data_IF_417233919179
#
_entry.id   IF_417233919179
#
_cell.length_a   1.000
_cell.length_b   1.000
_cell.length_c   1.000
_cell.angle_alpha   90.00
_cell.angle_beta   90.00
_cell.angle_gamma   90.00
#
_symmetry.space_group_name_H-M   'P 1'
#
loop_
_entity.id
_entity.type
_entity.pdbx_description
1 polymer ?
#
# COMPACT_ATOMS: atom_id res chain seq x y z
N UNK A 1 11.09 -33.87 -0.20
CA UNK A 1 10.96 -33.05 -1.01
C UNK A 1 9.82 -32.13 -0.12
N UNK A 2 10.37 -31.21 0.44
CA UNK A 2 10.02 -30.06 0.67
C UNK A 2 8.72 -29.15 0.21
N UNK A 3 7.60 -29.24 0.39
CA UNK A 3 6.71 -28.60 -0.59
C UNK A 3 7.13 -27.06 0.39
N UNK A 4 7.50 -26.08 -0.52
CA UNK A 4 7.61 -24.54 -0.41
C UNK A 4 6.24 -24.60 -0.49
N UNK A 5 5.18 -23.79 0.68
CA UNK A 5 4.60 -23.32 1.00
C UNK A 5 3.93 -22.29 -0.11
N UNK A 6 2.92 -22.11 -0.57
CA UNK A 6 2.32 -21.02 -1.66
C UNK A 6 3.04 -19.24 -1.28
N UNK A 7 2.55 -19.50 -0.07
CA UNK A 7 2.79 -17.98 0.67
C UNK A 7 4.31 -17.65 1.07
N UNK A 8 4.86 -18.21 0.75
CA UNK A 8 6.58 -18.43 1.28
C UNK A 8 6.96 -18.16 -0.69
N UNK A 9 6.28 -19.15 -1.57
CA UNK A 9 6.87 -18.64 -2.87
C UNK A 9 6.07 -16.93 -3.43
N UNK A 10 4.82 -16.83 -3.19
CA UNK A 10 4.61 -15.72 -3.00
C UNK A 10 5.53 -14.34 -2.94
N UNK A 11 6.04 -14.60 -2.08
CA UNK A 11 6.88 -13.38 -1.35
C UNK A 11 8.39 -13.79 -1.44
N UNK A 12 8.95 -14.93 -2.00
CA UNK A 12 10.37 -15.05 -1.94
C UNK A 12 11.09 -15.14 -3.40
N UNK A 13 10.11 -15.90 -4.14
CA UNK A 13 10.20 -16.25 -5.81
C UNK A 13 9.67 -15.45 -6.33
N UNK A 14 10.45 -15.97 -7.89
CA UNK A 14 9.69 -15.12 -9.03
C UNK A 14 8.46 -15.52 -9.63
N UNK A 15 7.54 -14.66 -9.98
CA UNK A 15 6.49 -14.72 -11.13
C UNK A 15 6.40 -16.13 -11.73
N UNK A 16 7.34 -16.76 -12.48
CA UNK A 16 7.47 -18.02 -12.75
C UNK A 16 7.14 -19.08 -12.04
N UNK A 17 8.23 -19.18 -10.92
CA UNK A 17 8.02 -20.19 -9.94
C UNK A 17 6.30 -20.35 -9.06
N UNK A 18 5.91 -18.91 -9.20
CA UNK A 18 4.78 -18.66 -8.22
C UNK A 18 3.39 -19.40 -8.99
N UNK A 19 3.33 -19.06 -10.81
CA UNK A 19 2.58 -19.53 -11.31
C UNK A 19 2.50 -21.12 -11.87
N UNK A 20 4.07 -21.73 -11.35
CA UNK A 20 3.80 -23.10 -11.39
C UNK A 20 3.70 -24.11 -10.35
N UNK A 21 3.78 -23.29 -9.30
CA UNK A 21 2.99 -23.62 -7.82
C UNK A 21 1.25 -23.69 -7.26
N UNK A 22 1.01 -21.95 -7.99
CA UNK A 22 -0.34 -21.75 -7.44
C UNK A 22 -1.17 -22.78 -8.10
N UNK A 23 -1.96 -23.11 -6.97
CA UNK A 23 -3.27 -23.44 -7.56
C UNK A 23 -4.48 -22.76 -7.45
N UNK A 24 -5.62 -22.94 -8.20
CA UNK A 24 -7.07 -22.01 -7.99
C UNK A 24 -7.25 -22.51 -6.18
N UNK A 25 -7.70 -21.49 -5.72
CA UNK A 25 -8.35 -21.49 -4.56
C UNK A 25 -7.33 -21.49 -3.29
N UNK A 26 -6.24 -21.12 -3.80
CA UNK A 26 -5.09 -20.79 -3.01
C UNK A 26 -5.25 -19.40 -2.50
N UNK A 27 -5.68 -18.55 -3.34
CA UNK A 27 -6.33 -16.61 -2.87
C UNK A 27 -6.95 -16.56 -2.13
N UNK A 28 -8.18 -18.10 -1.48
CA UNK A 28 -8.81 -18.39 -0.11
C UNK A 28 -8.26 -18.71 0.98
N UNK A 29 -7.43 -19.06 0.67
CA UNK A 29 -6.76 -19.69 2.11
C UNK A 29 -6.32 -18.36 3.00
N UNK A 30 -6.07 -18.26 4.31
CA UNK A 30 -5.60 -18.07 5.19
C UNK A 30 -3.70 -18.13 5.76
N UNK A 31 -2.73 -17.33 5.85
CA UNK A 31 -1.65 -17.92 5.98
C UNK A 31 -1.32 -16.93 6.95
N UNK A 32 -1.19 -16.85 8.18
CA UNK A 32 -1.04 -16.68 9.67
C UNK A 32 -1.67 -15.54 10.09
N UNK A 33 -2.87 -16.13 9.57
CA UNK A 33 -3.87 -15.00 9.87
C UNK A 33 -4.36 -13.67 9.07
N UNK A 34 -3.28 -13.72 7.59
CA UNK A 34 -3.58 -12.74 6.49
C UNK A 34 -3.67 -13.62 5.20
N UNK A 35 -4.22 -12.83 4.31
CA UNK A 35 -4.73 -13.13 2.88
C UNK A 35 -2.96 -13.28 2.01
N UNK A 36 -3.03 -14.16 1.22
CA UNK A 36 -2.28 -14.30 0.25
C UNK A 36 -1.37 -13.30 -0.34
N UNK A 37 -2.20 -12.04 -1.03
CA UNK A 37 -1.51 -10.73 -1.65
C UNK A 37 -0.52 -10.54 -0.13
N UNK A 38 -0.73 -10.26 1.38
CA UNK A 38 0.19 -9.85 2.26
C UNK A 38 1.87 -10.16 1.77
N UNK A 39 1.93 -11.16 0.98
CA UNK A 39 2.79 -12.05 0.50
C UNK A 39 3.94 -11.42 -0.63
N UNK A 40 2.70 -11.70 -1.27
CA UNK A 40 3.28 -11.22 -3.09
C UNK A 40 3.31 -9.36 -3.12
N UNK A 41 2.59 -8.54 -2.07
CA UNK A 41 3.29 -7.24 -2.07
C UNK A 41 3.99 -6.74 -1.24
N UNK A 42 5.04 -7.60 -0.11
CA UNK A 42 6.10 -8.00 0.46
C UNK A 42 7.16 -8.32 0.04
N UNK A 43 7.33 -8.61 -1.63
CA UNK A 43 8.23 -9.33 -2.56
C UNK A 43 9.13 -8.66 -2.45
N UNK A 44 10.49 -9.09 -2.63
CA UNK A 44 11.74 -7.95 -3.27
C UNK A 44 12.06 -7.72 -4.76
N UNK A 45 11.90 -8.50 -5.50
CA UNK A 45 11.34 -8.76 -6.58
C UNK A 45 10.86 -7.63 -7.13
N UNK A 46 10.89 -6.38 -7.66
CA UNK A 46 9.88 -5.51 -8.00
C UNK A 46 8.92 -6.82 -9.36
N UNK A 47 9.38 -6.72 -10.13
CA UNK A 47 8.74 -7.20 -11.18
C UNK A 47 7.36 -8.41 -10.59
N UNK A 48 8.30 -9.09 -9.49
CA UNK A 48 7.21 -9.91 -9.65
C UNK A 48 6.00 -9.66 -8.24
N UNK A 49 6.72 -8.76 -7.38
CA UNK A 49 5.46 -7.97 -6.54
C UNK A 49 4.44 -7.73 -7.26
N UNK A 50 4.47 -6.91 -8.49
CA UNK A 50 3.65 -6.09 -9.04
C UNK A 50 2.28 -7.41 -9.62
N UNK A 51 3.48 -8.51 -10.64
CA UNK A 51 2.76 -9.07 -11.56
C UNK A 51 2.04 -10.39 -10.70
N UNK A 52 2.73 -10.63 -9.77
CA UNK A 52 1.81 -11.68 -8.62
C UNK A 52 0.56 -11.64 -7.80
N UNK A 53 0.56 -9.94 -7.35
CA UNK A 53 -0.40 -9.06 -6.38
C UNK A 53 -1.36 -8.94 -7.43
N UNK A 54 -0.94 -8.42 -8.98
CA UNK A 54 -2.37 -7.97 -9.66
C UNK A 54 -3.06 -9.52 -10.40
N UNK A 55 -2.03 -10.13 -10.24
CA UNK A 55 -2.91 -11.98 -10.68
C UNK A 55 -3.66 -12.21 -9.52
N UNK A 56 -3.21 -12.22 -8.13
CA UNK A 56 -4.12 -12.41 -7.26
C UNK A 56 -5.25 -11.69 -7.04
N UNK A 57 -5.44 -10.38 -7.76
CA UNK A 57 -6.55 -8.84 -7.44
C UNK A 57 -7.40 -9.78 -8.41
N UNK A 58 -7.12 -10.37 -9.62
CA UNK A 58 -7.88 -10.81 -10.72
C UNK A 58 -8.55 -12.01 -10.43
N UNK A 59 -8.05 -12.77 -9.17
CA UNK A 59 -8.49 -13.85 -8.61
C UNK A 59 -9.85 -12.82 -7.50
N UNK A 60 -9.90 -12.19 -7.49
CA UNK A 60 -10.98 -11.61 -6.67
C UNK A 60 -10.51 -12.10 -4.93
N UNK A 61 -9.06 -12.33 -4.72
CA UNK A 61 -8.77 -12.33 -3.19
C UNK A 61 -8.95 -11.24 -2.22
N UNK A 62 -9.01 -11.55 -1.01
CA UNK A 62 -9.56 -11.02 0.12
C UNK A 62 -8.15 -9.90 0.31
N UNK A 63 -8.64 -8.62 0.45
CA UNK A 63 -7.23 -7.26 0.37
C UNK A 63 -8.30 -6.21 1.68
N UNK A 64 -9.33 -6.67 2.16
CA UNK A 64 -10.37 -5.90 2.84
C UNK A 64 -9.63 -6.47 4.47
N UNK A 65 -9.21 -7.32 4.56
CA UNK A 65 -7.94 -8.04 5.82
C UNK A 65 -6.99 -7.09 6.34
N UNK A 66 -6.71 -7.02 7.43
CA UNK A 66 -5.22 -6.82 8.51
C UNK A 66 -4.65 -7.84 8.56
N UNK A 67 -3.46 -7.42 8.62
CA UNK A 67 -2.28 -8.45 8.86
C UNK A 67 -2.12 -8.32 10.70
N UNK A 68 -1.24 -9.04 11.38
CA UNK A 68 -0.84 -8.67 13.09
C UNK A 68 -0.18 -7.27 13.24
N UNK A 69 0.04 -7.05 12.40
CA UNK A 69 0.30 -5.14 12.94
C UNK A 69 -0.40 -4.34 12.46
N UNK A 70 -1.73 -4.95 12.78
CA UNK A 70 -2.87 -3.80 11.91
C UNK A 70 -2.75 -3.12 10.80
N UNK A 71 -1.89 -3.97 9.93
CA UNK A 71 -1.41 -3.33 8.53
C UNK A 71 -2.35 -3.80 7.53
N UNK A 72 -3.30 -2.44 6.53
CA UNK A 72 -3.72 -3.38 5.15
C UNK A 72 -2.88 -3.33 4.16
N UNK A 73 -3.29 -3.76 3.07
CA UNK A 73 -2.53 -3.82 2.10
C UNK A 73 -1.46 -2.82 1.50
N UNK A 74 -1.88 -1.60 1.43
CA UNK A 74 -1.75 -0.38 1.25
C UNK A 74 -0.46 0.07 2.54
N UNK A 75 -0.50 -0.40 2.81
CA UNK A 75 0.74 0.10 4.41
C UNK A 75 1.89 -0.98 3.70
N UNK A 76 1.58 -2.48 3.81
CA UNK A 76 2.01 -3.37 2.82
C UNK A 76 2.66 -2.98 1.63
N UNK A 77 2.47 -2.61 0.71
CA UNK A 77 3.12 -2.67 -0.35
C UNK A 77 3.82 -0.92 -0.19
N UNK A 78 2.82 -0.11 0.04
CA UNK A 78 4.20 1.23 0.49
C UNK A 78 4.83 1.36 1.65
N UNK A 79 5.14 0.33 2.42
CA UNK A 79 6.15 -0.20 3.40
C UNK A 79 7.70 -0.38 2.86
N UNK A 80 7.15 -1.02 1.22
CA UNK A 80 8.52 -1.65 1.06
C UNK A 80 9.46 -0.42 0.65
N UNK A 81 10.72 -1.35 0.28
CA UNK A 81 12.18 -0.16 0.45
C UNK A 81 12.27 0.21 -1.16
N UNK A 82 11.68 -0.41 -2.21
CA UNK A 82 11.97 -0.02 -3.23
C UNK A 82 10.28 -0.02 -4.24
N UNK A 83 10.20 0.84 -4.95
CA UNK A 83 9.52 1.43 -5.89
C UNK A 83 9.70 0.95 -7.33
N UNK A 84 8.91 0.52 -8.39
CA UNK A 84 8.44 1.50 -10.19
C UNK A 84 7.35 2.24 -9.63
N UNK A 85 6.94 3.58 -9.32
CA UNK A 85 6.25 4.62 -9.40
C UNK A 85 4.96 4.14 -9.71
N UNK A 86 4.93 4.36 -11.33
CA UNK A 86 3.84 4.24 -12.22
C UNK A 86 2.91 2.87 -11.70
N UNK A 87 4.01 1.64 -11.66
CA UNK A 87 3.73 0.22 -10.89
C UNK A 87 2.96 0.57 -9.81
N UNK A 88 4.07 1.22 -9.12
CA UNK A 88 3.13 1.66 -7.41
C UNK A 88 1.39 1.78 -7.57
N UNK A 89 1.55 3.25 -8.34
CA UNK A 89 0.44 3.91 -8.89
C UNK A 89 -0.69 2.59 -8.95
N UNK A 90 -0.86 2.29 -10.27
CA UNK A 90 -1.20 1.35 -10.69
C UNK A 90 -2.06 0.41 -9.73
N UNK A 91 -1.29 -0.35 -8.89
CA UNK A 91 -1.76 -1.48 -7.82
C UNK A 91 -2.97 -0.68 -6.84
N UNK A 92 -1.95 0.60 -6.21
CA UNK A 92 -2.46 1.69 -5.05
C UNK A 92 -4.16 1.72 -5.73
N UNK A 93 -4.49 1.89 -6.86
CA UNK A 93 -6.01 2.76 -7.97
C UNK A 93 -6.54 1.14 -7.82
N UNK A 94 -5.64 0.04 -8.32
CA UNK A 94 -6.73 -1.42 -8.25
C UNK A 94 -7.12 -1.77 -6.73
N UNK A 95 -6.33 -1.45 -5.89
CA UNK A 95 -6.74 -1.98 -4.42
C UNK A 95 -7.55 -0.49 -4.06
N UNK A 96 -7.66 0.16 -3.89
CA UNK A 96 -8.71 1.52 -3.86
C UNK A 96 -9.83 1.22 -4.42
N UNK A 97 -9.80 0.88 -5.80
CA UNK A 97 -11.25 0.49 -6.60
C UNK A 97 -11.84 -0.77 -5.84
N UNK A 98 -10.97 -1.85 -5.35
CA UNK A 98 -11.82 -3.04 -4.03
C UNK A 98 -11.91 -3.07 -3.33
N UNK A 99 -12.06 -1.06 -2.74
CA UNK A 99 -12.75 -0.60 -1.64
C UNK A 99 -11.79 -0.75 -0.22
N UNK A 100 -10.55 -0.70 -0.48
CA UNK A 100 -9.31 -0.48 0.63
C UNK A 100 -9.50 0.78 0.70
N UNK A 101 -9.90 0.97 2.17
CA UNK A 101 -9.95 2.28 2.92
C UNK A 101 -8.61 3.31 3.16
N UNK A 102 -8.42 3.97 1.99
CA UNK A 102 -7.07 5.01 2.64
C UNK A 102 -6.78 5.50 3.79
N UNK A 103 -7.79 5.77 4.67
CA UNK A 103 -7.30 6.38 6.08
C UNK A 103 -7.65 5.60 7.07
N UNK A 104 -7.72 4.16 6.96
CA UNK A 104 -7.24 3.20 7.85
C UNK A 104 -5.91 3.18 8.48
N UNK A 105 -5.78 3.21 9.89
CA UNK A 105 -4.42 3.34 10.84
C UNK A 105 -4.10 1.76 10.58
N UNK A 106 -2.63 1.47 11.20
CA UNK A 106 -2.07 0.30 11.37
C UNK A 106 -1.80 0.53 12.68
N UNK A 107 -1.04 -0.67 13.14
CA UNK A 107 -0.95 -0.95 14.57
C UNK A 107 0.10 0.50 15.56
N UNK A 108 0.93 1.34 14.39
CA UNK A 108 1.22 1.85 14.95
C UNK A 108 0.42 3.67 14.95
N UNK A 109 -0.78 3.53 14.31
CA UNK A 109 -2.19 4.52 14.61
C UNK A 109 -1.64 5.48 12.95
N UNK A 110 -0.98 5.28 11.98
CA UNK A 110 -0.80 5.48 10.89
C UNK A 110 -1.48 4.68 9.58
N UNK A 111 -1.86 6.09 8.71
CA UNK A 111 -2.44 6.12 7.77
C UNK A 111 -1.70 5.47 6.79
N UNK A 112 -1.66 4.86 5.44
CA UNK A 112 -0.94 4.68 4.44
C UNK A 112 -0.43 6.13 3.28
N UNK A 113 -1.06 7.10 3.33
CA UNK A 113 -0.51 8.34 3.14
C UNK A 113 0.82 8.94 3.88
N UNK A 114 1.41 8.51 4.77
CA UNK A 114 2.59 8.69 5.06
C UNK A 114 3.94 7.71 4.91
N UNK A 115 3.05 6.83 4.61
CA UNK A 115 4.22 5.70 3.83
C UNK A 115 4.79 6.35 2.55
N UNK A 116 3.83 6.95 1.51
CA UNK A 116 4.08 7.71 0.32
C UNK A 116 4.79 9.06 0.86
N UNK A 117 4.74 9.74 2.33
CA UNK A 117 5.50 10.88 2.07
C UNK A 117 6.98 10.77 2.80
N UNK A 118 7.37 9.41 2.84
CA UNK A 118 8.62 8.84 3.86
C UNK A 118 9.24 8.42 2.51
N UNK A 119 8.87 8.10 1.26
CA UNK A 119 9.24 7.50 0.18
C UNK A 119 10.92 8.83 -0.44
N UNK A 120 11.98 7.74 -0.47
CA UNK A 120 13.05 8.96 -0.61
C UNK A 120 12.67 9.32 -2.65
N UNK A 121 11.51 9.64 -2.71
CA UNK A 121 11.53 10.45 -3.96
C UNK A 121 10.93 11.83 -4.19
N UNK A 122 11.07 12.41 -5.28
CA UNK A 122 10.68 13.75 -5.47
C UNK A 122 8.93 14.24 -5.09
N UNK A 123 8.48 15.26 -4.81
CA UNK A 123 7.10 15.42 -5.16
C UNK A 123 6.26 15.24 -6.43
N UNK A 124 7.26 15.67 -7.84
CA UNK A 124 6.98 15.45 -9.09
C UNK A 124 7.17 14.07 -9.47
N UNK A 125 8.35 13.23 -8.94
CA UNK A 125 8.01 11.57 -9.42
C UNK A 125 6.63 11.18 -8.89
N UNK A 126 6.10 11.56 -7.52
CA UNK A 126 4.71 11.11 -6.49
C UNK A 126 3.61 11.61 -6.77
N UNK A 127 4.00 12.37 -8.25
CA UNK A 127 2.64 13.40 -8.30
C UNK A 127 0.82 12.90 -9.04
N UNK A 128 0.99 11.83 -9.41
CA UNK A 128 -0.11 10.63 -9.49
C UNK A 128 -0.62 9.64 -8.81
N UNK A 129 0.69 9.42 -7.36
CA UNK A 129 0.32 8.88 -6.20
C UNK A 129 -0.62 9.94 -5.37
N UNK A 130 -0.43 11.16 -5.63
CA UNK A 130 -1.09 12.25 -4.68
C UNK A 130 -2.43 12.47 -5.37
N UNK A 131 -2.34 12.67 -6.63
CA UNK A 131 -3.67 12.97 -7.09
C UNK A 131 -4.53 11.67 -7.08
N UNK A 132 -3.92 10.28 -6.62
CA UNK A 132 -4.57 9.40 -6.49
C UNK A 132 -5.79 9.46 -4.96
N UNK A 133 -4.46 9.82 -3.69
CA UNK A 133 -4.77 10.15 -2.82
C UNK A 133 -6.00 11.50 -2.49
N UNK A 134 -5.65 12.43 -3.54
CA UNK A 134 -6.37 13.70 -3.34
C UNK A 134 -7.97 13.60 -3.85
N UNK A 135 -8.38 12.54 -4.92
CA UNK A 135 -9.15 11.91 -5.19
C UNK A 135 -10.02 11.80 -4.00
N UNK A 136 -9.68 11.15 -3.30
CA UNK A 136 -10.60 10.27 -2.72
C UNK A 136 -11.49 11.03 -1.32
N UNK A 137 -12.77 10.60 -1.31
CA UNK A 137 -13.69 11.47 -0.50
C UNK A 137 -13.16 11.38 0.84
N UNK A 138 -13.22 11.87 1.63
CA UNK A 138 -12.78 12.55 3.09
C UNK A 138 -11.65 11.78 3.50
N UNK A 139 -10.71 12.33 2.45
CA UNK A 139 -8.84 12.04 2.87
C UNK A 139 -8.50 12.73 4.20
N UNK A 140 -7.78 11.83 5.24
CA UNK A 140 -7.55 12.51 6.09
C UNK A 140 -6.51 12.95 6.21
N UNK A 141 -6.07 14.09 6.83
CA UNK A 141 -5.06 14.37 6.91
C UNK A 141 -3.97 14.96 8.43
N UNK A 142 -5.41 15.26 9.35
CA UNK A 142 -5.37 15.85 10.52
C UNK A 142 -5.33 14.76 11.62
N UNK A 143 -5.49 13.52 11.45
CA UNK A 143 -5.54 12.60 12.70
C UNK A 143 -4.07 12.30 12.83
N UNK A 144 -4.11 12.04 13.95
CA UNK A 144 -2.61 11.74 14.98
C UNK A 144 -2.76 10.62 14.97
N UNK A 145 -1.24 9.98 14.59
CA UNK A 145 -1.01 8.68 15.27
C UNK A 145 -0.57 8.43 16.43
N UNK A 146 0.13 7.36 17.05
CA UNK A 146 0.66 6.73 18.26
C UNK A 146 2.06 8.10 19.00
N UNK A 147 2.48 8.48 17.78
CA UNK A 147 3.52 9.22 18.32
C UNK A 147 2.86 10.97 18.23
N UNK A 148 1.70 11.09 18.15
CA UNK A 148 1.32 12.53 18.05
C UNK A 148 1.35 13.36 17.03
N UNK A 149 1.40 13.13 16.03
CA UNK A 149 1.72 13.36 14.31
C UNK A 149 0.48 12.49 13.67
N UNK A 150 0.54 13.91 12.22
CA UNK A 150 -0.69 13.55 11.53
C UNK A 150 -0.02 13.21 10.14
N UNK A 151 -0.75 13.10 9.04
CA UNK A 151 0.00 13.14 7.62
C UNK A 151 0.81 14.77 7.40
N UNK A 152 0.08 15.78 7.55
CA UNK A 152 0.22 17.11 7.36
C UNK A 152 1.60 17.42 8.27
N UNK A 153 1.67 17.10 9.44
CA UNK A 153 2.61 17.65 10.14
C UNK A 153 3.93 16.66 10.00
N UNK A 154 3.29 15.53 9.48
CA UNK A 154 4.66 14.35 8.99
C UNK A 154 5.48 15.04 7.53
N UNK A 155 4.39 15.56 6.74
CA UNK A 155 5.28 16.07 5.47
C UNK A 155 5.95 17.09 5.36
N UNK A 156 5.80 18.89 6.76
CA UNK A 156 6.16 19.46 7.14
C UNK A 156 7.74 19.07 7.87
N UNK A 157 7.81 17.70 8.28
CA UNK A 157 9.48 17.52 8.54
C UNK A 157 10.61 17.31 7.47
N UNK A 158 9.76 17.29 6.45
CA UNK A 158 10.56 17.12 5.14
C UNK A 158 10.42 18.02 4.34
N UNK A 159 12.05 18.73 4.53
CA UNK A 159 12.22 20.53 3.49
C UNK A 159 11.89 19.86 1.71
N UNK A 160 11.92 18.52 1.52
CA UNK A 160 11.25 18.55 -0.37
C UNK A 160 9.81 17.50 -0.62
N UNK A 161 9.06 18.28 0.54
CA UNK A 161 7.66 17.97 0.64
C UNK A 161 6.79 19.21 0.68
N UNK A 162 7.39 20.49 -0.35
CA UNK A 162 6.43 21.73 -0.21
C UNK A 162 4.96 21.93 -0.63
N UNK A 163 5.83 21.64 -2.52
CA UNK A 163 4.14 20.85 -3.21
C UNK A 163 2.97 20.27 -2.72
N UNK A 164 3.56 19.08 -1.49
CA UNK A 164 2.24 18.48 -0.97
C UNK A 164 2.11 19.32 -0.18
N UNK A 165 2.43 19.89 0.69
CA UNK A 165 1.94 20.42 1.35
C UNK A 165 0.94 22.01 1.50
N UNK A 166 1.37 22.16 0.57
CA UNK A 166 0.69 23.42 -0.08
C UNK A 166 -0.81 22.88 -0.78
N UNK A 167 -0.72 21.27 -1.18
CA UNK A 167 -2.14 20.70 -1.72
C UNK A 167 -2.95 20.45 -0.47
N UNK A 168 -2.35 19.71 0.55
CA UNK A 168 -2.80 19.19 1.96
C UNK A 168 -3.32 20.61 2.53
N UNK A 169 -2.85 21.73 2.65
CA UNK A 169 -3.32 23.25 2.98
C UNK A 169 -4.44 23.75 2.31
N UNK A 170 -4.56 23.76 0.64
CA UNK A 170 -5.25 23.85 -0.31
C UNK A 170 -6.70 22.68 0.02
N UNK A 171 -6.52 21.47 0.47
CA UNK A 171 -7.05 20.39 0.40
C UNK A 171 -8.31 21.12 1.88
N UNK A 172 -7.41 21.20 3.01
CA UNK A 172 -8.22 20.97 4.55
C UNK A 172 -8.86 22.44 4.04
N UNK A 173 -8.23 23.57 3.89
CA UNK A 173 -8.94 24.71 3.59
C UNK A 173 -10.34 24.84 3.12
N UNK A 174 -10.14 24.46 2.14
CA UNK A 174 -11.61 23.80 1.16
C UNK A 174 -12.93 22.66 2.03
N UNK A 175 -12.54 22.32 3.17
CA UNK A 175 -13.25 21.36 3.64
C UNK A 175 -13.84 22.12 5.09
N UNK A 176 -13.32 23.60 5.44
CA UNK A 176 -13.86 24.84 6.73
C UNK A 176 -14.89 24.95 6.20
N UNK A 177 -15.21 25.09 4.92
CA UNK A 177 -16.26 25.52 4.44
C UNK A 177 -17.57 24.66 4.21
#
# INVERSE_FOLDING_TARGET
MLTIKIDLIAKLKNTSEFMKAYKDGDEKNVFDGKSLIFFSLSNTDLSSRYEISNFLLDKNIDVLCKNKEDETVLHVLLGQRKHDIEKTYRLCERLIEKGVNINEKDGKGQVALIYIIRLNKSDEELEQLYNLWFSQPNLDLTSKDSTGFSAIEYARKFPYRLSLIERMEKYESKRAY
#
